data_IF_060108077959
#
_entry.id   IF_060108077959
#
_cell.length_a   1.000
_cell.length_b   1.000
_cell.length_c   1.000
_cell.angle_alpha   90.00
_cell.angle_beta   90.00
_cell.angle_gamma   90.00
#
_symmetry.space_group_name_H-M   'P 1'
#
loop_
_entity.id
_entity.type
_entity.pdbx_description
1 polymer ?
#
# COMPACT_ATOMS: atom_id res chain seq x y z
N UNK A 1 -11.53 -20.11 -4.12
CA UNK A 1 -11.43 -19.77 -5.74
C UNK A 1 -11.84 -20.66 -6.87
N UNK A 2 -12.47 -21.53 -6.81
CA UNK A 2 -13.24 -22.61 -8.04
C UNK A 2 -14.71 -22.17 -7.80
N UNK A 3 -14.78 -22.11 -6.28
CA UNK A 3 -16.43 -21.80 -6.01
C UNK A 3 -16.94 -20.35 -5.89
N UNK A 4 -16.21 -19.45 -6.30
CA UNK A 4 -16.76 -18.66 -6.28
C UNK A 4 -16.51 -17.77 -7.75
N UNK A 5 -15.95 -18.18 -8.57
CA UNK A 5 -15.98 -18.08 -10.36
C UNK A 5 -17.31 -18.32 -10.46
N UNK A 6 -17.47 -19.96 -10.24
CA UNK A 6 -18.56 -20.60 -10.60
C UNK A 6 -20.11 -19.86 -10.24
N UNK A 7 -19.75 -19.56 -9.00
CA UNK A 7 -21.34 -18.53 -8.11
C UNK A 7 -21.65 -17.37 -8.79
N UNK A 8 -20.77 -16.29 -8.71
CA UNK A 8 -21.20 -14.76 -9.61
C UNK A 8 -21.27 -15.31 -11.21
N UNK A 9 -20.40 -15.73 -12.00
CA UNK A 9 -20.70 -16.47 -13.16
C UNK A 9 -21.85 -17.12 -13.51
N UNK A 10 -22.65 -17.92 -12.70
CA UNK A 10 -23.37 -18.73 -13.09
C UNK A 10 -24.72 -17.86 -12.91
N UNK A 11 -25.26 -16.60 -11.64
CA UNK A 11 -25.60 -15.40 -11.79
C UNK A 11 -25.94 -14.77 -12.82
N UNK A 12 -25.01 -14.30 -13.69
CA UNK A 12 -25.20 -13.31 -14.47
C UNK A 12 -25.70 -14.17 -16.11
N UNK A 13 -25.32 -15.75 -15.96
CA UNK A 13 -25.67 -16.41 -16.93
C UNK A 13 -26.87 -16.57 -17.00
N UNK A 14 -27.66 -16.99 -15.41
CA UNK A 14 -28.93 -17.55 -15.36
C UNK A 14 -29.76 -16.07 -15.60
N UNK A 15 -29.30 -14.91 -15.35
CA UNK A 15 -30.06 -13.52 -15.75
C UNK A 15 -29.90 -13.19 -16.99
N UNK A 16 -29.17 -13.75 -18.09
CA UNK A 16 -28.85 -13.77 -19.43
C UNK A 16 -28.20 -11.90 -19.22
N UNK A 17 -27.26 -11.58 -18.50
CA UNK A 17 -26.80 -10.74 -18.59
C UNK A 17 -25.18 -11.33 -19.35
N UNK A 18 -25.01 -10.24 -19.65
CA UNK A 18 -23.13 -10.23 -20.40
C UNK A 18 -22.03 -10.88 -19.61
N UNK A 19 -21.29 -11.64 -19.36
CA UNK A 19 -20.55 -12.16 -18.28
C UNK A 19 -19.33 -10.94 -18.97
N UNK A 20 -18.58 -10.20 -18.18
CA UNK A 20 -17.68 -9.35 -18.17
C UNK A 20 -16.67 -9.11 -17.07
N UNK A 21 -15.68 -8.44 -16.94
CA UNK A 21 -14.86 -8.01 -16.19
C UNK A 21 -15.54 -8.07 -15.11
N UNK A 22 -16.16 -7.66 -14.58
CA UNK A 22 -16.86 -6.81 -13.78
C UNK A 22 -17.25 -8.34 -12.46
N UNK A 23 -16.99 -9.40 -12.97
CA UNK A 23 -17.15 -10.61 -12.55
C UNK A 23 -15.93 -11.04 -11.84
N UNK A 24 -15.01 -10.71 -12.29
CA UNK A 24 -13.87 -11.02 -11.97
C UNK A 24 -13.42 -9.78 -10.83
N UNK A 25 -13.85 -8.30 -10.89
CA UNK A 25 -13.96 -7.71 -9.72
C UNK A 25 -15.20 -8.16 -8.10
N UNK A 26 -16.07 -8.70 -8.84
CA UNK A 26 -16.23 -10.05 -7.83
C UNK A 26 -15.60 -10.45 -6.95
N UNK A 27 -15.00 -11.60 -7.60
CA UNK A 27 -13.94 -12.22 -7.54
C UNK A 27 -12.70 -11.69 -6.63
N UNK A 28 -12.27 -10.53 -7.26
CA UNK A 28 -11.41 -10.31 -6.44
C UNK A 28 -11.67 -9.60 -4.81
N UNK A 29 -12.94 -9.10 -4.78
CA UNK A 29 -14.18 -8.69 -3.63
C UNK A 29 -13.28 -9.72 -2.44
N UNK A 30 -14.26 -11.18 -2.95
CA UNK A 30 -14.38 -12.23 -2.22
C UNK A 30 -12.44 -12.66 -1.83
N UNK A 31 -11.55 -12.66 -2.61
CA UNK A 31 -9.94 -12.44 -2.56
C UNK A 31 -9.86 -11.48 -1.53
N UNK A 32 -10.11 -10.58 -1.80
CA UNK A 32 -9.82 -9.28 -0.49
C UNK A 32 -10.09 -9.43 0.09
N UNK A 33 -11.79 -10.09 1.10
CA UNK A 33 -12.28 -10.38 2.17
C UNK A 33 -11.45 -11.69 2.94
N UNK A 34 -11.22 -12.80 1.92
CA UNK A 34 -10.14 -14.24 2.24
C UNK A 34 -9.20 -13.66 2.88
N UNK A 35 -8.17 -12.50 2.22
CA UNK A 35 -6.93 -12.41 2.57
C UNK A 35 -6.63 -11.23 3.87
N UNK A 36 -7.96 -10.30 3.94
CA UNK A 36 -8.51 -9.89 5.19
C UNK A 36 -8.59 -10.50 6.50
N UNK A 37 -9.84 -11.24 6.18
CA UNK A 37 -9.68 -12.06 7.81
C UNK A 37 -9.11 -13.97 7.67
N UNK A 38 -8.15 -14.28 6.73
CA UNK A 38 -7.65 -15.28 6.96
C UNK A 38 -8.73 -16.75 6.95
N UNK A 39 -10.12 -16.51 6.16
CA UNK A 39 -10.64 -17.70 6.51
C UNK A 39 -11.18 -17.44 4.66
N UNK A 40 -11.77 -18.87 4.90
CA UNK A 40 -12.27 -19.34 3.56
C UNK A 40 -14.18 -18.63 3.37
N UNK A 41 -14.27 -18.12 2.75
CA UNK A 41 -15.91 -17.95 2.59
C UNK A 41 -16.52 -19.18 2.19
N UNK A 42 -17.74 -18.55 3.17
CA UNK A 42 -19.08 -19.68 2.99
C UNK A 42 -18.33 -20.99 3.83
N UNK A 43 -17.59 -21.35 4.93
CA UNK A 43 -17.54 -22.33 5.46
C UNK A 43 -18.71 -23.24 5.48
N UNK A 44 -18.82 -24.48 5.33
CA UNK A 44 -19.78 -25.40 5.94
C UNK A 44 -20.81 -25.79 4.95
N UNK A 45 -20.39 -24.91 3.69
CA UNK A 45 -21.48 -24.80 2.76
C UNK A 45 -20.65 -25.62 1.42
N UNK A 46 -21.60 -26.57 0.64
CA UNK A 46 -20.88 -26.97 -0.40
C UNK A 46 -21.30 -26.17 -1.60
N UNK A 47 -20.63 -26.15 -2.79
CA UNK A 47 -20.19 -25.15 -4.14
C UNK A 47 -21.74 -25.10 -4.31
N UNK A 48 -22.95 -25.87 -4.56
CA UNK A 48 -24.36 -25.72 -4.52
C UNK A 48 -25.01 -25.18 -3.59
N UNK A 49 -24.93 -24.89 -2.29
CA UNK A 49 -25.26 -24.42 -1.92
C UNK A 49 -24.77 -23.37 -1.25
N UNK A 50 -23.73 -22.91 -1.59
CA UNK A 50 -23.16 -21.40 -1.75
C UNK A 50 -23.30 -20.67 -2.81
N UNK A 51 -23.71 -21.08 -4.21
CA UNK A 51 -24.51 -20.84 -4.94
C UNK A 51 -25.71 -20.38 -4.87
N UNK A 52 -26.43 -20.99 -4.12
CA UNK A 52 -27.89 -20.55 -4.26
C UNK A 52 -28.30 -19.49 -2.76
N UNK A 53 -26.93 -19.56 -2.03
CA UNK A 53 -27.36 -18.46 -1.07
C UNK A 53 -26.85 -17.30 -1.51
N UNK A 54 -25.79 -17.23 -2.46
CA UNK A 54 -25.29 -15.99 -2.79
C UNK A 54 -26.29 -15.39 -4.30
N UNK A 55 -27.07 -16.48 -4.85
CA UNK A 55 -27.75 -15.97 -6.01
C UNK A 55 -29.03 -15.52 -5.28
N UNK A 56 -29.93 -16.51 -4.96
CA UNK A 56 -31.32 -16.22 -4.28
C UNK A 56 -31.75 -16.04 -3.27
N UNK A 57 -30.60 -15.93 -2.21
CA UNK A 57 -31.09 -14.91 -0.88
C UNK A 57 -29.83 -13.50 -0.77
N UNK A 58 -29.12 -13.53 -1.52
CA UNK A 58 -28.40 -12.46 -1.54
C UNK A 58 -27.30 -12.78 -0.28
N UNK A 59 -26.87 -13.94 0.20
CA UNK A 59 -25.75 -14.15 1.33
C UNK A 59 -24.13 -13.77 0.76
N UNK A 60 -23.63 -12.91 1.23
CA UNK A 60 -22.12 -12.65 1.37
C UNK A 60 -21.21 -12.83 2.57
N UNK A 61 -19.71 -13.11 2.36
CA UNK A 61 -19.16 -12.86 3.48
C UNK A 61 -18.86 -11.95 4.75
N UNK A 62 -19.28 -12.19 5.90
CA UNK A 62 -19.61 -11.27 6.91
C UNK A 62 -17.63 -10.50 7.14
N UNK A 63 -17.78 -9.13 6.68
CA UNK A 63 -16.93 -8.11 7.48
C UNK A 63 -17.07 -7.92 8.79
N UNK A 64 -15.74 -8.30 9.47
CA UNK A 64 -15.41 -8.51 10.93
C UNK A 64 -15.56 -6.80 11.24
N UNK A 65 -16.36 -6.10 12.08
CA UNK A 65 -16.78 -5.22 12.85
C UNK A 65 -15.44 -3.90 12.88
N UNK A 66 -14.30 -4.91 12.98
CA UNK A 66 -12.65 -3.74 12.94
C UNK A 66 -11.87 -3.84 12.30
N UNK A 67 -12.88 -4.51 11.48
CA UNK A 67 -12.59 -3.91 9.65
C UNK A 67 -11.96 -2.41 9.13
N UNK A 68 -11.03 -2.15 8.89
CA UNK A 68 -11.18 -1.09 8.15
C UNK A 68 -12.27 -0.60 7.46
N UNK A 69 -12.80 0.67 7.44
CA UNK A 69 -14.03 0.93 6.99
C UNK A 69 -13.98 1.31 5.54
N UNK A 70 -12.62 2.05 4.49
CA UNK A 70 -12.25 1.78 3.23
C UNK A 70 -12.19 0.53 2.90
N UNK A 71 -11.76 -1.00 3.36
CA UNK A 71 -11.23 -2.02 3.11
C UNK A 71 -13.07 -2.94 2.80
N UNK A 72 -14.04 -2.57 4.13
CA UNK A 72 -15.44 -2.46 4.13
C UNK A 72 -16.06 -2.08 2.82
N UNK A 73 -15.76 -1.21 2.34
CA UNK A 73 -16.58 -0.42 1.56
C UNK A 73 -16.59 -1.12 0.23
N UNK A 74 -14.80 -1.65 -0.36
CA UNK A 74 -14.14 -1.44 -1.44
C UNK A 74 -15.31 -3.29 -1.48
N UNK A 75 -14.84 -3.76 -0.46
CA UNK A 75 -15.29 -5.39 -0.63
C UNK A 75 -16.49 -5.08 -0.44
N UNK A 76 -17.75 -4.46 -0.04
CA UNK A 76 -18.93 -4.41 -0.36
C UNK A 76 -19.50 -3.84 -1.45
N UNK A 77 -18.78 -3.22 -1.92
CA UNK A 77 -19.02 -2.71 -3.95
C UNK A 77 -18.68 -4.04 -4.80
N UNK A 78 -17.43 -4.21 -4.40
CA UNK A 78 -17.08 -5.54 -5.71
C UNK A 78 -17.94 -6.58 -5.29
N UNK A 79 -18.46 -6.77 -4.34
CA UNK A 79 -19.57 -7.90 -4.02
C UNK A 79 -20.92 -7.21 -4.24
N UNK A 80 -21.26 -6.33 -4.80
CA UNK A 80 -22.70 -5.72 -5.21
C UNK A 80 -23.24 -7.26 -5.81
N UNK A 81 -24.63 -7.51 -5.76
CA UNK A 81 -25.63 -8.03 -6.69
C UNK A 81 -25.98 -7.52 -8.43
N UNK A 82 -25.56 -6.09 -8.16
CA UNK A 82 -25.50 -5.99 -9.26
C UNK A 82 -24.00 -5.25 -10.34
N UNK A 83 -23.66 -6.34 -11.06
CA UNK A 83 -22.52 -6.03 -12.15
C UNK A 83 -22.15 -4.84 -12.44
N UNK A 84 -23.02 -3.78 -12.37
CA UNK A 84 -23.13 -2.28 -13.30
C UNK A 84 -22.34 -1.33 -12.35
N UNK A 85 -22.95 -1.63 -10.50
CA UNK A 85 -22.39 -1.25 -9.92
C UNK A 85 -20.96 -1.02 -9.42
N UNK A 86 -20.96 -2.68 -9.39
CA UNK A 86 -19.44 -2.77 -8.91
C UNK A 86 -18.37 -1.81 -9.26
N UNK A 87 -17.15 -1.50 -8.97
CA UNK A 87 -16.06 -0.61 -9.21
C UNK A 87 -15.36 -1.35 -10.27
N UNK A 88 -14.57 -0.36 -11.31
CA UNK A 88 -13.91 -0.89 -12.29
C UNK A 88 -12.54 -1.29 -11.10
N UNK A 89 -11.63 -2.27 -12.23
CA UNK A 89 -10.35 -2.66 -11.30
C UNK A 89 -9.39 -1.13 -10.92
N UNK A 90 -9.72 -0.29 -11.94
CA UNK A 90 -9.34 0.88 -11.70
C UNK A 90 -9.42 1.55 -10.54
N UNK A 91 -10.76 1.70 -10.45
CA UNK A 91 -11.37 2.40 -8.94
C UNK A 91 -10.77 1.93 -8.19
N UNK A 92 -10.55 0.50 -7.60
CA UNK A 92 -10.42 -0.74 -6.42
C UNK A 92 -8.93 -0.06 -6.45
N UNK A 93 -7.63 -0.30 -7.49
CA UNK A 93 -6.93 0.35 -7.17
C UNK A 93 -6.38 1.25 -6.69
N UNK A 94 -7.22 2.21 -7.39
CA UNK A 94 -7.11 3.45 -6.72
C UNK A 94 -7.46 3.71 -5.47
N UNK A 95 -8.22 3.14 -5.27
CA UNK A 95 -8.97 3.14 -3.49
C UNK A 95 -8.14 2.27 -2.83
N UNK A 96 -7.55 0.90 -3.19
CA UNK A 96 -6.28 0.63 -2.23
C UNK A 96 -5.14 1.35 -2.06
N UNK A 97 -4.90 1.94 -3.48
CA UNK A 97 -3.55 3.12 -3.30
C UNK A 97 -3.32 4.22 -2.61
N UNK A 98 -4.44 4.38 -2.53
CA UNK A 98 -5.16 6.03 -1.50
C UNK A 98 -5.32 5.14 -0.42
N UNK A 99 -6.11 4.40 0.40
CA UNK A 99 -5.35 3.74 1.79
C UNK A 99 -4.13 3.56 2.31
N UNK A 100 -3.35 3.25 1.01
CA UNK A 100 -2.02 3.09 1.28
C UNK A 100 -1.50 4.50 1.32
N UNK A 101 -1.76 5.52 0.97
CA UNK A 101 -1.70 7.42 0.89
C UNK A 101 -1.89 7.61 2.55
N UNK A 102 -3.10 7.19 2.72
CA UNK A 102 -3.86 7.72 3.96
C UNK A 102 -3.34 7.61 5.16
N UNK A 103 -2.54 7.25 5.82
CA UNK A 103 -1.68 6.53 6.24
C UNK A 103 -0.89 7.62 6.86
N UNK A 104 -0.25 8.95 5.94
CA UNK A 104 0.53 9.96 5.89
C UNK A 104 -0.94 11.00 6.63
N UNK A 105 -1.69 10.84 6.04
CA UNK A 105 -2.80 11.99 6.33
C UNK A 105 -3.76 12.13 7.85
N UNK A 106 -3.82 10.96 7.96
CA UNK A 106 -4.32 10.66 9.68
C UNK A 106 -3.72 11.41 11.08
N UNK A 107 -2.45 11.76 10.45
CA UNK A 107 -1.25 12.79 11.85
C UNK A 107 -1.86 13.92 11.70
N UNK A 108 -2.29 14.64 10.36
CA UNK A 108 -2.40 16.09 10.25
C UNK A 108 -3.66 16.42 10.43
N UNK A 109 -4.51 15.84 10.07
CA UNK A 109 -5.64 15.83 9.99
C UNK A 109 -6.67 15.78 11.32
N UNK A 110 -5.99 14.98 12.53
CA UNK A 110 -6.53 14.71 13.52
C UNK A 110 -5.87 16.06 14.51
N UNK A 111 -5.22 16.41 14.46
CA UNK A 111 -4.57 17.95 14.23
C UNK A 111 -5.31 19.16 14.20
N UNK A 112 -6.13 19.28 12.81
CA UNK A 112 -7.03 20.30 12.66
C UNK A 112 -5.73 20.57 11.64
N UNK A 113 -4.73 20.48 11.49
CA UNK A 113 -4.03 21.36 10.55
C UNK A 113 -4.50 21.41 8.92
N UNK A 114 -4.43 22.38 8.14
CA UNK A 114 -4.54 22.62 7.16
C UNK A 114 -3.51 21.49 5.88
N UNK A 115 -4.49 21.10 5.37
CA UNK A 115 -3.85 20.55 4.26
C UNK A 115 -3.09 21.06 3.09
N UNK A 116 -1.32 21.09 3.71
CA UNK A 116 -0.63 21.56 2.36
C UNK A 116 0.20 21.08 2.11
N UNK A 117 1.13 21.47 1.52
CA UNK A 117 2.28 20.95 0.56
C UNK A 117 3.24 20.57 0.93
N UNK A 118 3.25 20.24 2.03
CA UNK A 118 4.34 19.60 3.38
C UNK A 118 3.70 18.07 3.59
N UNK A 119 2.30 17.37 2.94
CA UNK A 119 2.00 16.34 3.45
C UNK A 119 2.38 15.35 2.33
N UNK A 120 2.60 15.98 0.81
CA UNK A 120 3.45 15.41 -0.30
C UNK A 120 4.42 15.49 0.02
N UNK A 121 5.38 16.26 0.80
CA UNK A 121 6.45 15.80 0.88
C UNK A 121 7.10 14.72 1.88
N UNK A 122 5.83 14.66 2.93
CA UNK A 122 6.31 13.62 3.48
C UNK A 122 5.96 11.78 2.81
N UNK A 123 5.05 12.12 2.16
CA UNK A 123 4.61 10.63 0.99
C UNK A 123 6.17 10.51 0.14
N UNK A 124 6.71 11.44 -0.43
CA UNK A 124 7.99 11.62 -1.02
C UNK A 124 8.67 10.67 0.24
N UNK A 125 9.10 11.15 0.91
CA UNK A 125 9.77 10.92 1.82
C UNK A 125 9.73 9.10 2.08
N UNK A 126 8.56 8.30 2.06
CA UNK A 126 8.31 6.99 2.25
C UNK A 126 8.51 6.12 1.05
N UNK A 127 8.30 6.66 0.00
CA UNK A 127 8.35 6.29 -1.81
C UNK A 127 10.03 6.16 -1.63
N UNK A 128 10.82 7.63 -1.21
CA UNK A 128 12.08 7.55 -1.24
C UNK A 128 12.51 6.41 -0.12
N UNK A 129 12.03 6.10 0.66
CA UNK A 129 12.60 5.18 1.62
C UNK A 129 12.30 3.29 1.13
N UNK A 130 10.79 3.58 0.49
CA UNK A 130 10.11 2.22 -0.20
C UNK A 130 11.60 1.83 -1.57
N UNK A 131 11.92 3.32 -2.45
CA UNK A 131 12.87 2.65 -3.14
C UNK A 131 14.41 2.51 -2.88
N UNK A 132 14.25 2.78 -1.88
CA UNK A 132 15.97 2.47 -1.41
C UNK A 132 16.01 0.80 -0.97
N UNK A 133 15.08 1.27 0.58
CA UNK A 133 14.46 -0.29 0.73
C UNK A 133 14.13 -1.71 -0.15
N UNK A 134 13.38 -1.52 -1.00
CA UNK A 134 12.97 -2.05 -1.76
C UNK A 134 11.78 -3.35 -1.11
N UNK A 135 11.40 -2.22 0.21
CA UNK A 135 10.35 -2.55 0.89
C UNK A 135 9.07 -2.05 1.45
N UNK A 136 7.96 -2.87 1.99
CA UNK A 136 6.48 -2.01 2.79
C UNK A 136 6.97 -1.75 3.61
N UNK A 137 6.12 -0.26 3.85
CA UNK A 137 6.34 0.34 5.35
C UNK A 137 5.41 -0.70 6.18
N UNK A 138 6.16 -0.71 7.52
CA UNK A 138 5.13 -0.99 8.31
C UNK A 138 4.69 -2.94 8.14
N UNK A 139 5.41 -3.55 7.75
CA UNK A 139 5.36 -4.86 7.42
C UNK A 139 4.49 -5.99 8.40
N UNK A 140 5.12 -5.71 9.63
CA UNK A 140 5.11 -6.24 10.65
C UNK A 140 3.31 -5.76 11.71
N UNK A 141 2.90 -4.79 11.05
CA UNK A 141 2.09 -4.02 12.00
C UNK A 141 0.53 -4.24 10.62
N UNK A 142 -0.85 -4.49 11.59
CA UNK A 142 -1.85 -4.14 11.59
C UNK A 142 -1.98 -2.64 11.02
N UNK A 143 -3.12 -2.60 10.19
CA UNK A 143 -3.32 -0.92 9.57
C UNK A 143 -3.34 -0.08 10.57
N UNK A 144 -4.13 -0.21 11.07
CA UNK A 144 -4.93 0.35 12.81
C UNK A 144 -3.69 0.43 13.87
N UNK A 145 -2.87 -0.58 14.11
CA UNK A 145 -1.51 -0.47 14.49
C UNK A 145 -0.64 0.44 14.18
N UNK A 146 -0.55 0.33 12.79
CA UNK A 146 0.43 1.30 12.36
C UNK A 146 0.05 2.64 12.57
N UNK A 147 -1.09 2.69 11.99
CA UNK A 147 -1.76 4.37 12.16
C UNK A 147 -1.39 4.76 13.73
N UNK A 148 -1.45 3.99 14.25
CA UNK A 148 -1.61 4.29 15.96
C UNK A 148 -0.48 4.68 15.89
N UNK A 149 0.62 3.91 15.66
CA UNK A 149 1.73 3.77 15.66
C UNK A 149 2.51 5.46 15.28
N UNK A 150 2.03 5.91 14.20
CA UNK A 150 2.72 6.84 13.54
C UNK A 150 1.93 8.21 13.87
N UNK A 151 0.55 7.84 14.04
CA UNK A 151 0.26 8.90 14.92
C UNK A 151 0.56 9.64 16.22
N UNK A 152 0.27 8.11 17.08
CA UNK A 152 0.17 8.34 18.49
C UNK A 152 1.55 8.30 19.18
N UNK A 153 2.63 7.56 18.70
CA UNK A 153 3.79 7.10 18.87
C UNK A 153 5.01 7.63 18.20
N UNK A 154 4.74 8.51 17.17
CA UNK A 154 5.44 8.97 15.68
C UNK A 154 6.88 7.70 15.41
N UNK A 155 6.13 6.76 15.15
CA UNK A 155 6.79 5.28 14.63
C UNK A 155 7.12 5.83 13.15
N UNK A 156 8.06 5.75 12.47
CA UNK A 156 8.18 5.73 11.39
C UNK A 156 9.11 4.76 10.91
N UNK A 157 9.21 4.28 9.53
CA UNK A 157 10.22 2.93 8.39
C UNK A 157 11.72 3.10 9.25
N UNK A 158 12.06 2.05 9.68
CA UNK A 158 13.51 2.09 9.65
C UNK A 158 14.30 2.25 9.10
N UNK A 159 15.21 3.14 8.76
CA UNK A 159 16.15 3.36 7.51
C UNK A 159 17.44 2.39 7.66
N UNK A 160 18.04 1.19 7.04
CA UNK A 160 19.20 0.67 7.30
C UNK A 160 20.28 1.50 7.83
N UNK A 161 21.18 0.97 8.28
CA UNK A 161 22.21 1.63 8.86
C UNK A 161 23.42 1.39 7.42
N UNK A 162 23.26 0.69 6.04
CA UNK A 162 24.05 0.74 4.81
C UNK A 162 23.38 1.77 4.38
N UNK A 163 22.56 2.38 4.53
CA UNK A 163 21.90 3.41 3.74
C UNK A 163 22.59 4.44 3.69
N UNK A 164 23.22 5.45 2.42
CA UNK A 164 23.70 6.20 2.17
C UNK A 164 23.23 7.41 3.38
N UNK A 165 23.94 8.10 4.47
CA UNK A 165 23.70 9.02 4.74
C UNK A 165 22.98 10.30 4.15
N UNK A 166 23.30 11.23 3.19
CA UNK A 166 22.70 11.54 2.37
C UNK A 166 20.95 11.36 2.53
N UNK A 167 20.81 10.00 1.69
CA UNK A 167 19.49 9.94 1.57
C UNK A 167 18.75 9.83 3.18
N UNK A 168 19.74 8.87 3.47
CA UNK A 168 18.73 8.47 4.84
C UNK A 168 18.56 10.45 5.27
N UNK A 169 19.49 11.37 5.53
CA UNK A 169 18.93 12.81 5.71
C UNK A 169 17.98 13.32 5.17
N UNK A 170 17.36 12.93 3.49
CA UNK A 170 16.44 13.25 2.76
C UNK A 170 15.11 12.62 3.47
N UNK A 171 15.37 11.27 3.62
CA UNK A 171 14.01 10.94 4.35
C UNK A 171 13.46 11.39 5.85
N UNK A 172 14.88 10.99 6.44
CA UNK A 172 14.18 12.13 7.89
C UNK A 172 13.60 13.45 7.94
N UNK A 173 14.32 13.78 6.65
CA UNK A 173 13.73 15.46 6.82
C UNK A 173 11.92 15.56 6.23
N UNK A 174 11.83 14.46 5.64
CA UNK A 174 10.65 14.75 4.77
C UNK A 174 9.54 14.21 5.40
N UNK A 175 9.67 12.98 5.88
CA UNK A 175 9.13 12.11 7.26
C UNK A 175 8.56 13.29 8.57
N UNK A 176 9.72 14.02 9.05
CA UNK A 176 9.40 14.71 10.03
C UNK A 176 8.13 15.06 10.60
N UNK A 177 7.55 14.95 11.79
CA UNK A 177 6.57 14.77 12.97
C UNK A 177 6.19 16.39 13.13
N UNK A 178 6.75 17.20 12.65
CA UNK A 178 6.53 18.89 12.25
C UNK A 178 6.30 18.67 10.83
N UNK A 179 4.86 19.09 10.42
CA UNK A 179 4.93 19.68 8.71
C UNK A 179 5.62 20.84 8.28
N UNK A 180 6.04 21.81 9.01
CA UNK A 180 5.85 23.33 8.77
C UNK A 180 8.01 23.26 8.66
N UNK A 181 8.53 22.17 9.49
CA UNK A 181 10.12 21.92 9.44
C UNK A 181 10.59 20.84 8.48
N UNK A 182 9.37 19.90 7.58
CA UNK A 182 9.97 18.98 6.49
C UNK A 182 10.22 20.43 5.23
N UNK A 183 11.37 19.95 4.31
CA UNK A 183 11.72 20.91 3.47
C UNK A 183 10.48 21.31 2.38
N UNK A 184 10.45 22.01 1.16
CA UNK A 184 10.02 22.04 0.04
C UNK A 184 10.04 20.79 -0.72
N UNK A 185 9.74 21.13 -1.78
CA UNK A 185 9.99 20.28 -3.16
C UNK A 185 11.25 20.85 -4.04
N UNK A 186 11.34 22.58 -3.21
CA UNK A 186 12.79 22.66 -4.17
C UNK A 186 14.06 22.55 -3.75
N UNK A 187 13.47 22.60 -1.88
CA UNK A 187 14.82 21.96 -1.47
C UNK A 187 15.01 20.62 -1.42
N UNK A 188 14.51 19.71 -1.33
CA UNK A 188 14.38 18.12 -1.69
C UNK A 188 14.61 17.88 -3.15
N UNK A 189 14.83 18.90 -4.23
CA UNK A 189 15.22 18.53 -4.99
C UNK A 189 16.96 18.99 -5.05
N UNK A 190 16.88 19.93 -4.23
CA UNK A 190 18.37 20.62 -4.83
C UNK A 190 19.11 19.39 -3.68
N UNK A 191 18.52 18.95 -2.64
CA UNK A 191 19.67 17.93 -1.60
C UNK A 191 19.76 16.36 -2.54
N UNK A 192 18.45 16.17 -3.35
CA UNK A 192 18.92 15.12 -4.50
C UNK A 192 20.05 15.47 -5.45
N UNK A 193 20.03 15.79 -6.22
CA UNK A 193 21.17 17.00 -6.70
C UNK A 193 22.24 17.09 -6.14
N UNK A 194 22.18 17.54 -4.37
CA UNK A 194 23.93 17.09 -3.81
C UNK A 194 24.09 15.83 -3.97
N UNK A 195 22.88 15.04 -3.28
CA UNK A 195 23.31 13.52 -3.05
C UNK A 195 24.00 12.77 -4.58
N UNK A 196 23.31 13.65 -5.99
CA UNK A 196 23.56 12.47 -6.90
C UNK A 196 24.97 13.14 -6.97
N UNK A 197 25.32 14.15 -6.72
CA UNK A 197 26.88 14.80 -6.79
C UNK A 197 28.10 14.28 -6.04
N UNK A 198 27.44 14.01 -4.99
CA UNK A 198 28.19 13.11 -3.94
C UNK A 198 28.25 12.18 -3.90
N UNK A 199 27.88 11.20 -4.11
CA UNK A 199 27.27 9.28 -4.76
C UNK A 199 28.39 9.65 -6.49
N UNK A 200 28.05 10.03 -7.06
CA UNK A 200 29.22 9.98 -8.20
C UNK A 200 30.48 10.26 -8.24
N UNK A 201 30.88 11.79 -6.82
CA UNK A 201 32.14 11.33 -6.95
C UNK A 201 33.02 10.49 -5.83
N UNK A 202 32.11 10.08 -5.20
CA UNK A 202 32.43 9.04 -4.23
C UNK A 202 32.49 7.69 -4.63
N UNK A 203 32.01 7.48 -5.64
CA UNK A 203 31.82 6.35 -6.66
C UNK A 203 33.04 5.93 -7.27
N UNK A 204 33.71 7.70 -7.91
CA UNK A 204 34.65 7.51 -9.04
C UNK A 204 35.96 7.27 -8.02
N UNK A 205 35.84 7.67 -6.50
CA UNK A 205 36.82 7.40 -5.70
C UNK A 205 37.06 5.67 -5.33
N UNK A 206 35.64 5.24 -5.35
CA UNK A 206 36.26 3.59 -4.93
C UNK A 206 36.30 2.43 -6.24
N UNK A 207 35.89 2.96 -7.10
CA UNK A 207 36.66 2.78 -8.38
C UNK A 207 38.42 2.40 -8.58
N UNK A 208 39.26 3.81 -7.88
CA UNK A 208 40.26 3.77 -7.64
C UNK A 208 41.01 3.53 -6.94
N UNK A 209 40.12 2.91 -5.88
CA UNK A 209 40.79 2.65 -4.93
C UNK A 209 40.88 0.79 -4.60
N UNK A 210 40.22 -0.27 -5.56
CA UNK A 210 40.34 -1.55 -5.82
C UNK A 210 41.60 -1.98 -6.55
N UNK A 211 42.17 -0.85 -7.09
CA UNK A 211 43.77 -1.28 -8.01
C UNK A 211 44.92 -0.80 -7.69
N UNK A 212 45.26 -0.62 -6.24
CA UNK A 212 46.71 0.03 -5.84
C UNK A 212 46.66 -0.75 -4.05
N UNK A 213 46.32 -2.00 -4.05
CA UNK A 213 46.42 -2.67 -2.90
C UNK A 213 47.22 -3.84 -2.99
N UNK A 214 48.13 -4.00 -3.62
CA UNK A 214 49.80 -5.11 -3.70
C UNK A 214 50.69 -4.09 -3.74
N UNK A 215 51.43 -3.61 -2.46
CA UNK A 215 52.64 -3.96 -2.99
C UNK A 215 53.72 -4.98 -3.00
N UNK A 216 54.54 -4.75 -4.45
CA UNK A 216 55.30 -5.74 -4.59
C UNK A 216 56.29 -5.66 -3.77
N UNK A 217 56.42 -6.81 -3.07
CA UNK A 217 57.40 -6.89 -1.99
C UNK A 217 59.02 -7.40 -2.77
N UNK A 218 59.80 -6.01 -2.81
CA UNK A 218 60.94 -7.16 -3.90
C UNK A 218 61.41 -7.73 -2.82
N UNK A 219 61.81 -9.12 -2.81
CA UNK A 219 62.58 -10.00 -2.30
C UNK A 219 63.25 -10.78 -3.48
#
# INVERSE_FOLDING_TARGET
MLITFSVDGCREMIQHRAYNQKVDVYSFGIVLWELITGQLPFQNMTTVQATFAVVNRGVRPTVPNDCLPVLSEIMTRCEDGNAEVRPSFVEVIHSLYFLFKYIIILREMIQHRAYNQKVDVYSFGIVLWELITGQLPFQNMTTVQATFAVVNRGVRPTVPNDCLPVLSEIMTRCEDGNAEVRPSFVEVVSMLEAAETWIMTTARKSRFRCCMSQPMTID
#
